data_IF_849485915231
#
_entry.id   IF_849485915231
#
_cell.length_a   1.000
_cell.length_b   1.000
_cell.length_c   1.000
_cell.angle_alpha   90.00
_cell.angle_beta   90.00
_cell.angle_gamma   90.00
#
_symmetry.space_group_name_H-M   'P 1'
#
loop_
_entity.id
_entity.type
_entity.pdbx_description
1 polymer ?
#
# COMPACT_ATOMS: atom_id res chain seq x y z
N UNK A 1 -5.34 -6.84 -10.61
CA UNK A 1 -6.92 -6.62 -9.25
C UNK A 1 -6.55 -4.68 -9.77
N UNK A 2 -7.27 -3.96 -9.91
CA UNK A 2 -7.13 -2.46 -9.34
C UNK A 2 -6.43 -2.30 -8.60
N UNK A 3 -5.46 -1.27 -7.84
CA UNK A 3 -4.74 -1.11 -6.22
C UNK A 3 -5.70 0.18 -6.07
N UNK A 4 -6.91 -0.10 -5.33
CA UNK A 4 -7.48 0.83 -4.54
C UNK A 4 -6.65 1.53 -3.69
N UNK A 5 -6.02 1.30 -2.38
CA UNK A 5 -5.05 1.96 -1.74
C UNK A 5 -3.72 1.45 -1.57
N UNK A 6 -2.48 2.29 -1.25
CA UNK A 6 -1.70 2.28 -0.83
C UNK A 6 -0.92 2.55 0.31
N UNK A 7 -0.51 1.81 1.85
CA UNK A 7 -0.11 1.92 2.94
C UNK A 7 1.74 2.22 2.72
N UNK A 8 1.99 3.44 2.51
CA UNK A 8 3.20 3.47 3.08
C UNK A 8 4.43 3.69 4.03
N UNK A 9 5.60 3.64 3.84
CA UNK A 9 6.66 3.51 4.91
C UNK A 9 6.54 4.53 6.33
N UNK A 10 5.59 6.03 5.40
CA UNK A 10 5.92 7.12 6.49
C UNK A 10 4.47 7.05 7.52
N UNK A 11 3.80 5.80 6.48
CA UNK A 11 2.46 5.79 8.13
C UNK A 11 1.39 6.13 6.90
N UNK A 12 1.77 7.07 5.82
CA UNK A 12 0.56 7.39 5.37
C UNK A 12 -0.46 6.61 4.24
N UNK A 13 -1.57 6.52 4.77
CA UNK A 13 -2.51 5.97 3.50
C UNK A 13 -2.69 6.64 1.86
N UNK A 14 -2.34 5.95 1.30
CA UNK A 14 -3.30 6.76 -0.10
C UNK A 14 -3.80 6.12 -0.57
N UNK A 15 -5.38 6.67 -1.27
CA UNK A 15 -6.44 6.28 -2.40
C UNK A 15 -5.93 6.58 -3.64
N UNK A 16 -6.45 5.60 -4.60
CA UNK A 16 -6.39 5.99 -5.95
C UNK A 16 -6.89 6.91 -6.07
N UNK A 17 -6.27 7.97 -7.07
CA UNK A 17 -6.95 8.85 -8.38
C UNK A 17 -7.44 8.52 -8.91
N UNK A 18 -8.71 8.57 -8.85
CA UNK A 18 -9.61 8.00 -10.59
C UNK A 18 -9.71 9.19 -10.98
N UNK A 19 -8.83 9.34 -12.03
CA UNK A 19 -8.79 10.70 -13.06
C UNK A 19 -8.70 12.00 -12.96
N UNK A 20 -9.14 12.68 -12.11
CA UNK A 20 -9.60 13.79 -11.66
C UNK A 20 -8.61 14.19 -10.95
N UNK A 21 -8.09 15.48 -10.81
CA UNK A 21 -7.35 15.94 -10.32
C UNK A 21 -7.00 15.75 -8.36
N UNK A 22 -5.90 15.62 -7.95
CA UNK A 22 -6.19 15.03 -6.64
C UNK A 22 -6.61 16.80 -5.90
N UNK A 23 -7.16 16.82 -4.83
CA UNK A 23 -7.16 17.65 -3.91
C UNK A 23 -6.31 18.69 -3.86
N UNK A 24 -6.36 20.11 -3.62
CA UNK A 24 -4.81 20.95 -4.05
C UNK A 24 -3.92 21.23 -2.82
N UNK A 25 -5.00 20.43 -1.71
CA UNK A 25 -3.66 20.72 -0.32
C UNK A 25 -3.98 19.00 0.35
N UNK A 26 -3.53 17.96 -0.64
CA UNK A 26 -3.84 16.75 -0.41
C UNK A 26 -2.40 16.06 -0.96
N UNK A 27 -0.99 16.10 -0.05
CA UNK A 27 -0.10 15.08 -0.97
C UNK A 27 -0.33 13.98 -1.81
N UNK A 28 0.83 13.87 -2.87
CA UNK A 28 0.15 12.97 -3.67
C UNK A 28 1.39 11.77 -3.71
N UNK A 29 1.29 10.77 -3.60
CA UNK A 29 2.01 9.83 -4.51
C UNK A 29 2.00 9.29 -5.50
N UNK A 30 3.27 9.21 -6.28
CA UNK A 30 3.15 8.12 -7.62
C UNK A 30 4.06 7.34 -7.20
N UNK A 31 3.99 5.85 -7.24
CA UNK A 31 5.11 4.54 -7.04
C UNK A 31 4.82 3.89 -8.30
N UNK A 32 5.89 3.26 -8.80
CA UNK A 32 6.37 2.01 -9.59
C UNK A 32 6.59 0.98 -8.78
N UNK A 33 5.61 0.28 -9.18
CA UNK A 33 5.83 -1.30 -8.91
C UNK A 33 6.72 -2.31 -9.04
N UNK A 34 7.46 -2.86 -7.78
CA UNK A 34 8.26 -3.57 -8.06
C UNK A 34 7.72 -4.97 -9.29
N UNK A 35 9.19 -5.41 -9.50
CA UNK A 35 8.96 -6.80 -10.57
C UNK A 35 9.07 -7.93 -9.17
N UNK A 36 8.39 -8.81 -9.71
CA UNK A 36 8.40 -10.06 -9.02
C UNK A 36 9.53 -10.57 -8.67
N UNK A 37 10.62 -10.42 -9.52
CA UNK A 37 11.90 -10.70 -9.79
C UNK A 37 12.72 -10.18 -8.74
N UNK A 38 12.63 -9.05 -8.54
CA UNK A 38 13.03 -8.13 -7.90
C UNK A 38 12.37 -7.98 -6.27
N UNK A 39 11.28 -8.25 -6.06
CA UNK A 39 11.08 -8.72 -4.68
C UNK A 39 11.12 -9.76 -4.50
N UNK A 40 11.79 -10.74 -4.84
CA UNK A 40 11.87 -12.07 -4.50
C UNK A 40 13.51 -11.79 -3.77
N UNK A 41 14.34 -11.24 -4.55
CA UNK A 41 15.84 -10.48 -4.19
C UNK A 41 15.63 -10.31 -3.13
N UNK A 42 15.02 -9.49 -2.56
CA UNK A 42 15.10 -8.52 -1.06
C UNK A 42 14.73 -9.33 0.07
N UNK A 43 15.20 -9.24 0.80
CA UNK A 43 14.87 -9.69 2.12
C UNK A 43 13.56 -8.76 3.01
N UNK A 44 13.15 -9.04 4.26
CA UNK A 44 12.49 -8.02 4.79
C UNK A 44 13.65 -7.20 5.37
N UNK A 45 14.63 -7.17 5.55
CA UNK A 45 15.84 -6.32 6.01
C UNK A 45 16.31 -4.88 5.56
N UNK A 46 16.18 -5.42 3.88
CA UNK A 46 16.64 -4.43 2.77
C UNK A 46 15.67 -3.76 2.74
N UNK A 47 14.41 -4.39 2.45
CA UNK A 47 12.86 -3.41 2.57
C UNK A 47 13.12 -2.46 3.60
N UNK A 48 13.50 -2.83 4.48
CA UNK A 48 13.28 -1.58 5.83
C UNK A 48 14.66 -0.57 5.29
N UNK A 49 15.48 -1.24 5.28
CA UNK A 49 16.61 -0.17 4.84
C UNK A 49 16.23 0.72 4.16
N UNK A 50 15.51 0.42 2.86
CA UNK A 50 15.17 0.90 1.64
C UNK A 50 14.30 1.97 1.73
N UNK A 51 12.94 1.70 3.25
CA UNK A 51 11.72 1.96 3.46
C UNK A 51 12.63 3.78 4.12
N UNK A 52 13.32 3.50 4.79
CA UNK A 52 14.73 4.67 5.50
C UNK A 52 14.71 5.39 4.49
N UNK A 53 14.89 5.18 3.50
CA UNK A 53 15.84 6.07 2.63
C UNK A 53 15.26 6.17 1.41
N UNK A 54 13.84 6.01 1.22
CA UNK A 54 12.85 6.19 0.40
C UNK A 54 11.80 5.84 0.59
N UNK A 55 10.60 6.37 0.06
CA UNK A 55 9.14 6.18 0.67
C UNK A 55 8.83 4.86 0.02
N UNK A 56 8.11 4.18 0.14
CA UNK A 56 8.38 2.40 -0.13
C UNK A 56 6.37 2.70 0.20
N UNK A 57 5.50 2.05 -0.63
CA UNK A 57 3.39 1.42 -0.22
C UNK A 57 3.79 0.26 -0.31
N UNK A 58 3.34 -0.51 0.39
CA UNK A 58 2.53 -1.55 0.36
C UNK A 58 1.01 -1.39 -0.08
N UNK A 59 0.75 -2.12 -1.75
CA UNK A 59 -0.10 -1.39 -2.31
C UNK A 59 -1.22 -3.07 -1.64
N UNK A 60 -2.86 -2.01 -1.50
CA UNK A 60 -4.28 -3.54 -1.68
C UNK A 60 -3.54 -4.72 -2.55
N UNK A 61 -3.27 -4.67 -3.85
CA UNK A 61 -3.35 -5.88 -4.83
C UNK A 61 -2.33 -6.25 -4.15
N UNK A 62 -1.55 -6.11 -2.92
CA UNK A 62 0.25 -6.96 -2.41
C UNK A 62 1.23 -6.42 -3.13
N UNK A 63 1.69 -5.50 -3.61
CA UNK A 63 2.87 -5.29 -4.59
C UNK A 63 3.18 -4.53 -3.85
N UNK A 64 4.64 -4.08 -3.57
CA UNK A 64 5.55 -2.68 -3.39
C UNK A 64 5.82 -1.49 -4.24
N UNK A 65 5.41 -0.71 -3.66
CA UNK A 65 5.52 0.76 -5.19
C UNK A 65 6.78 1.13 -4.37
N UNK A 66 7.66 1.76 -5.49
CA UNK A 66 8.75 2.90 -4.92
C UNK A 66 8.61 3.90 -5.32
N UNK A 67 8.53 5.02 -4.39
CA UNK A 67 8.35 6.58 -5.12
C UNK A 67 8.97 6.85 -6.89
N UNK A 68 8.49 7.37 -7.31
CA UNK A 68 9.04 7.99 -8.76
C UNK A 68 10.02 8.51 -8.67
N UNK A 69 10.94 7.99 -9.61
CA UNK A 69 12.49 8.72 -9.82
C UNK A 69 13.33 7.95 -8.75
N UNK A 70 12.81 7.40 -7.95
CA UNK A 70 14.28 6.10 -7.38
C UNK A 70 14.62 4.81 -8.10
N UNK A 71 12.87 4.41 -9.17
CA UNK A 71 13.03 3.63 -9.96
C UNK A 71 12.65 3.53 -10.99
N UNK A 72 13.44 3.28 -12.24
CA UNK A 72 12.54 3.45 -13.60
C UNK A 72 11.48 3.14 -13.77
N UNK A 73 10.12 3.60 -14.76
CA UNK A 73 9.30 3.61 -14.62
C UNK A 73 8.67 2.49 -16.48
N UNK A 74 9.99 2.10 -16.87
CA UNK A 74 9.54 1.10 -17.70
C UNK A 74 8.98 -0.22 -17.64
N UNK A 75 7.83 -0.04 -18.33
CA UNK A 75 7.37 -1.68 -17.67
C UNK A 75 6.63 -2.38 -16.85
N UNK A 76 6.60 -0.93 -15.37
CA UNK A 76 6.27 -0.90 -14.26
C UNK A 76 4.46 -0.32 -14.63
N UNK A 77 3.71 -1.03 -13.04
CA UNK A 77 2.78 -0.83 -12.74
C UNK A 77 2.84 0.55 -11.90
N UNK A 78 2.18 1.27 -12.23
CA UNK A 78 2.54 2.48 -11.32
C UNK A 78 1.22 2.46 -10.97
N UNK A 79 1.25 3.12 -9.23
CA UNK A 79 0.35 3.21 -8.44
C UNK A 79 0.37 5.05 -8.31
N UNK A 80 -1.12 5.81 -8.68
CA UNK A 80 -1.39 7.40 -8.40
C UNK A 80 -2.37 7.63 -7.53
N UNK A 81 -1.96 8.04 -6.00
CA UNK A 81 -2.83 8.23 -4.81
C UNK A 81 -3.03 9.35 -4.48
N UNK A 82 -3.75 10.05 -3.49
CA UNK A 82 -3.56 11.00 -3.05
C UNK A 82 -3.89 10.63 -1.54
N UNK A 83 -3.10 11.28 -0.62
CA UNK A 83 -2.88 11.02 1.17
C UNK A 83 -4.71 11.27 1.38
N UNK A 84 -4.77 10.18 2.46
CA UNK A 84 -5.82 9.67 3.17
C UNK A 84 -6.17 10.96 4.38
N UNK A 85 -7.28 11.07 4.50
CA UNK A 85 -7.28 12.84 5.61
C UNK A 85 -7.22 11.89 6.74
N UNK A 86 -6.75 12.38 8.36
CA UNK A 86 -6.64 11.62 9.52
C UNK A 86 -8.22 11.05 9.66
N UNK A 87 -9.47 12.02 9.13
CA UNK A 87 -10.71 11.05 9.20
C UNK A 87 -11.00 9.66 8.81
N UNK A 88 -10.27 10.03 7.67
CA UNK A 88 -10.55 8.64 6.29
C UNK A 88 -9.49 7.49 6.79
N UNK A 89 -7.80 7.82 6.86
CA UNK A 89 -7.47 7.15 7.32
C UNK A 89 -8.08 6.27 8.88
N UNK A 90 -8.41 6.95 10.06
CA UNK A 90 -9.16 6.30 11.14
C UNK A 90 -10.46 5.38 10.64
N UNK A 91 -11.31 5.78 9.77
CA UNK A 91 -12.12 5.17 9.55
C UNK A 91 -11.80 4.00 8.58
N UNK A 92 -10.85 3.79 7.66
CA UNK A 92 -10.40 2.98 6.66
C UNK A 92 -9.58 1.77 7.79
N UNK A 93 -9.02 1.93 8.97
CA UNK A 93 -8.17 1.83 10.03
C UNK A 93 -9.18 0.84 10.92
N UNK A 94 -10.25 1.48 11.29
CA UNK A 94 -11.57 1.05 11.36
C UNK A 94 -12.06 -0.39 11.17
N UNK A 95 -12.05 -0.24 9.31
CA UNK A 95 -12.81 -1.25 8.43
C UNK A 95 -11.93 -2.42 8.42
N UNK A 96 -10.41 -1.95 8.11
CA UNK A 96 -9.40 -2.94 8.20
C UNK A 96 -9.38 -3.70 9.59
N UNK A 97 -9.22 -3.18 10.97
CA UNK A 97 -9.39 -3.43 12.12
C UNK A 97 -10.56 -4.70 12.34
N UNK A 98 -12.05 -4.46 11.42
CA UNK A 98 -12.84 -5.30 12.06
C UNK A 98 -13.10 -6.39 10.82
N UNK A 99 -12.17 -5.94 9.71
CA UNK A 99 -12.11 -7.20 8.67
C UNK A 99 -11.31 -8.40 9.01
N UNK A 100 -10.05 -7.74 9.84
CA UNK A 100 -9.42 -8.58 10.21
C UNK A 100 -9.39 -9.29 11.34
N UNK A 101 -10.08 -8.97 12.00
CA UNK A 101 -10.95 -9.33 13.46
C UNK A 101 -12.16 -10.93 13.00
N UNK A 102 -12.46 -10.37 11.82
CA UNK A 102 -13.40 -11.25 11.50
C UNK A 102 -13.24 -12.48 11.08
N UNK A 103 -12.09 -12.14 9.67
CA UNK A 103 -10.93 -13.19 9.37
C UNK A 103 -10.57 -14.24 10.54
N UNK A 104 -10.39 -13.59 11.74
CA UNK A 104 -9.38 -14.35 12.54
C UNK A 104 -10.38 -15.06 13.52
N UNK A 105 -11.46 -15.10 13.75
CA UNK A 105 -12.94 -15.25 14.06
C UNK A 105 -13.50 -15.86 12.94
N UNK A 106 -13.27 -16.31 11.80
CA UNK A 106 -13.88 -17.45 11.27
C UNK A 106 -12.92 -18.82 11.01
N UNK A 107 -11.29 -18.02 11.17
CA UNK A 107 -10.36 -19.00 10.77
C UNK A 107 -9.84 -19.69 12.01
N UNK A 108 -10.33 -19.28 13.59
CA UNK A 108 -10.11 -20.09 14.37
C UNK A 108 -11.37 -20.21 14.90
N UNK A 109 -12.84 -20.11 14.20
CA UNK A 109 -14.03 -21.23 14.69
C UNK A 109 -14.11 -22.39 13.42
N UNK A 110 -13.26 -22.38 12.24
CA UNK A 110 -12.74 -23.61 11.38
C UNK A 110 -11.78 -24.63 12.09
N UNK A 111 -10.73 -24.36 12.55
CA UNK A 111 -9.95 -24.79 13.47
C UNK A 111 -10.29 -25.76 14.70
N UNK A 112 -11.46 -24.94 15.13
CA UNK A 112 -12.08 -25.92 16.57
C UNK A 112 -13.23 -26.99 16.01
N UNK A 113 -13.67 -26.83 14.76
CA UNK A 113 -14.83 -27.74 14.29
C UNK A 113 -14.04 -28.83 13.62
N UNK A 114 -12.94 -28.63 12.82
CA UNK A 114 -11.92 -29.75 12.63
C UNK A 114 -11.10 -30.63 13.40
#
# INVERSE_FOLDING_TARGET
MATEFALASDGTLYFQLEDEPPPPDRPVFVGYALHAEEAMKLTAADLLVWALLHKLALGSDGRVYVEAGVIDAEGRDVFRGHAATAEEATRAADALHRAAFNITVEVFARKRAA
#
